data_IF_906213062021
#
_entry.id   IF_906213062021
#
_cell.length_a   1.000
_cell.length_b   1.000
_cell.length_c   1.000
_cell.angle_alpha   90.00
_cell.angle_beta   90.00
_cell.angle_gamma   90.00
#
_symmetry.space_group_name_H-M   'P 1'
#
loop_
_entity.id
_entity.type
_entity.pdbx_description
1 polymer ?
#
# COMPACT_ATOMS: atom_id res chain seq x y z
N UNK A 1 -47.10 38.72 -45.08
CA UNK A 1 -45.80 37.86 -44.76
C UNK A 1 -44.97 38.34 -43.46
N UNK A 2 -45.91 38.02 -42.40
CA UNK A 2 -45.17 38.70 -41.16
C UNK A 2 -45.95 38.08 -40.14
N UNK A 3 -46.88 37.83 -39.68
CA UNK A 3 -47.72 36.75 -38.81
C UNK A 3 -46.71 35.42 -38.70
N UNK A 4 -46.73 35.15 -39.68
CA UNK A 4 -46.38 33.42 -39.65
C UNK A 4 -44.84 33.22 -39.22
N UNK A 5 -43.79 34.41 -39.55
CA UNK A 5 -42.37 34.47 -39.02
C UNK A 5 -42.25 34.84 -37.70
N UNK A 6 -43.55 35.85 -37.02
CA UNK A 6 -43.37 35.95 -35.76
C UNK A 6 -43.78 34.88 -35.12
N UNK A 7 -45.20 33.86 -35.69
CA UNK A 7 -45.32 32.93 -34.66
C UNK A 7 -43.87 31.95 -35.20
N UNK A 8 -43.31 31.47 -35.51
CA UNK A 8 -42.12 30.88 -36.40
C UNK A 8 -40.88 31.12 -35.00
N UNK A 9 -40.30 32.28 -34.86
CA UNK A 9 -39.55 32.91 -33.70
C UNK A 9 -40.27 32.70 -32.92
N UNK A 10 -41.38 32.51 -32.13
CA UNK A 10 -42.11 32.67 -30.77
C UNK A 10 -41.98 31.14 -30.61
N UNK A 11 -41.87 30.36 -31.62
CA UNK A 11 -42.00 28.79 -31.50
C UNK A 11 -40.65 28.60 -31.04
N UNK A 12 -39.53 29.20 -31.66
CA UNK A 12 -38.22 28.77 -31.19
C UNK A 12 -36.73 29.08 -29.96
N UNK A 13 -38.01 29.79 -29.32
CA UNK A 13 -37.85 30.26 -27.59
C UNK A 13 -38.46 29.88 -26.59
N UNK A 14 -38.56 28.63 -27.13
CA UNK A 14 -39.20 27.55 -26.04
C UNK A 14 -38.06 26.96 -25.19
N UNK A 15 -36.88 27.62 -24.07
CA UNK A 15 -35.98 27.23 -23.84
C UNK A 15 -36.86 26.11 -22.48
N UNK A 16 -36.66 24.73 -23.07
CA UNK A 16 -37.35 23.61 -22.18
C UNK A 16 -36.36 23.80 -20.81
N UNK A 17 -37.05 24.50 -19.42
CA UNK A 17 -36.03 24.04 -18.33
C UNK A 17 -35.25 22.63 -18.30
N UNK A 18 -34.47 22.61 -17.85
CA UNK A 18 -33.12 21.31 -18.11
C UNK A 18 -32.70 21.25 -16.66
N UNK A 19 -32.01 19.92 -16.52
CA UNK A 19 -30.83 19.31 -15.88
C UNK A 19 -29.65 18.74 -16.58
N UNK A 20 -27.98 18.96 -16.41
CA UNK A 20 -27.25 18.90 -17.23
C UNK A 20 -26.56 18.08 -15.87
N UNK A 21 -25.22 17.57 -16.43
CA UNK A 21 -23.97 16.83 -15.78
C UNK A 21 -23.25 16.46 -15.88
N UNK A 22 -22.17 15.99 -15.59
CA UNK A 22 -20.53 15.54 -16.53
C UNK A 22 -20.40 14.56 -17.31
N UNK A 23 -21.87 13.82 -17.26
CA UNK A 23 -21.88 12.21 -18.26
C UNK A 23 -20.97 10.82 -17.50
N UNK A 24 -19.79 11.35 -17.33
CA UNK A 24 -18.86 10.50 -16.41
C UNK A 24 -18.09 11.07 -15.37
N UNK A 25 -17.90 10.49 -14.47
CA UNK A 25 -16.88 10.83 -13.24
C UNK A 25 -15.96 9.66 -13.20
N UNK A 26 -15.03 9.31 -12.76
CA UNK A 26 -14.10 8.60 -12.05
C UNK A 26 -13.23 9.04 -10.89
N UNK A 27 -13.09 7.83 -10.57
CA UNK A 27 -12.34 7.67 -8.90
C UNK A 27 -12.01 6.52 -8.50
N UNK A 28 -10.93 6.52 -7.55
CA UNK A 28 -9.83 5.54 -7.28
C UNK A 28 -10.85 5.15 -5.91
N UNK A 29 -10.67 3.48 -5.76
CA UNK A 29 -10.84 2.60 -4.64
C UNK A 29 -10.30 3.54 -3.57
N UNK A 30 -11.17 4.00 -2.55
CA UNK A 30 -10.77 4.40 -1.23
C UNK A 30 -10.67 6.55 -1.57
N UNK A 31 -11.03 7.01 -2.45
CA UNK A 31 -11.09 8.35 -2.76
C UNK A 31 -12.58 8.84 -2.13
N UNK A 32 -12.19 10.04 -2.69
CA UNK A 32 -13.39 10.91 -2.43
C UNK A 32 -13.96 11.32 -4.06
N UNK A 33 -15.06 11.69 -4.73
CA UNK A 33 -15.44 12.12 -5.71
C UNK A 33 -16.54 12.87 -5.68
N UNK A 34 -16.73 14.07 -6.16
CA UNK A 34 -17.37 15.12 -6.11
C UNK A 34 -18.13 15.34 -7.51
N UNK A 35 -19.50 15.45 -7.74
CA UNK A 35 -20.15 15.37 -9.09
C UNK A 35 -21.00 16.20 -8.56
N UNK A 36 -20.82 17.49 -10.02
CA UNK A 36 -21.77 19.00 -10.45
C UNK A 36 -22.92 18.41 -11.47
N UNK A 37 -24.03 18.44 -11.04
CA UNK A 37 -25.21 19.01 -11.83
C UNK A 37 -25.57 20.44 -12.16
N UNK A 38 -25.88 21.09 -13.28
CA UNK A 38 -26.11 22.45 -13.70
C UNK A 38 -27.61 22.28 -13.74
N UNK A 39 -28.87 22.80 -13.16
CA UNK A 39 -30.35 22.95 -13.27
C UNK A 39 -30.18 24.49 -13.37
N UNK A 40 -31.63 24.66 -14.30
CA UNK A 40 -32.02 26.05 -14.44
C UNK A 40 -32.74 26.68 -13.44
N UNK A 41 -32.53 28.05 -12.97
CA UNK A 41 -33.24 28.49 -12.13
C UNK A 41 -34.72 28.49 -11.91
N UNK A 42 -35.58 28.07 -12.92
CA UNK A 42 -36.95 27.65 -12.70
C UNK A 42 -37.13 26.45 -11.79
N UNK A 43 -36.01 25.60 -11.41
CA UNK A 43 -35.86 24.87 -10.66
C UNK A 43 -35.81 24.69 -9.13
N UNK A 44 -35.77 26.08 -9.01
CA UNK A 44 -34.71 26.64 -7.57
C UNK A 44 -35.50 26.34 -6.45
N UNK A 45 -37.01 26.36 -6.15
CA UNK A 45 -37.52 25.58 -5.05
C UNK A 45 -37.73 24.43 -5.48
N UNK A 46 -37.33 23.11 -6.61
CA UNK A 46 -37.84 22.04 -5.82
C UNK A 46 -36.77 21.51 -5.37
N UNK A 47 -36.78 20.35 -4.92
CA UNK A 47 -36.05 19.44 -4.28
C UNK A 47 -34.93 18.63 -5.47
N UNK A 48 -33.92 18.51 -5.12
CA UNK A 48 -32.76 17.89 -5.42
C UNK A 48 -32.71 16.61 -5.10
N UNK A 49 -32.48 15.50 -5.94
CA UNK A 49 -31.88 14.36 -5.34
C UNK A 49 -30.71 13.48 -6.22
N UNK A 50 -30.55 12.48 -5.33
CA UNK A 50 -28.88 11.66 -5.51
C UNK A 50 -30.20 10.44 -5.83
N UNK A 51 -29.38 9.94 -6.88
CA UNK A 51 -30.18 8.42 -7.59
C UNK A 51 -29.43 7.31 -8.01
N UNK A 52 -29.35 6.10 -7.31
CA UNK A 52 -28.70 5.06 -8.33
C UNK A 52 -29.21 4.06 -8.60
N UNK A 53 -29.06 3.73 -10.00
CA UNK A 53 -29.64 2.49 -10.76
C UNK A 53 -29.44 2.60 -12.13
N UNK A 54 -29.59 1.81 -13.01
CA UNK A 54 -29.64 1.45 -14.50
C UNK A 54 -30.47 2.62 -15.00
N UNK A 55 -32.06 2.05 -14.60
CA UNK A 55 -33.35 2.71 -15.20
C UNK A 55 -33.75 4.22 -14.22
N UNK A 56 -33.57 4.84 -15.16
CA UNK A 56 -34.03 6.60 -14.49
C UNK A 56 -35.41 6.08 -13.69
N UNK A 57 -36.35 5.32 -13.80
CA UNK A 57 -37.90 5.78 -13.49
C UNK A 57 -37.53 4.82 -12.13
N UNK A 58 -37.21 4.10 -11.49
CA UNK A 58 -36.84 2.90 -11.03
C UNK A 58 -35.52 2.95 -9.88
N UNK A 59 -34.83 4.01 -10.40
CA UNK A 59 -33.59 4.32 -9.51
C UNK A 59 -33.55 4.31 -7.94
N UNK A 60 -33.05 3.67 -7.44
CA UNK A 60 -33.15 3.91 -5.56
C UNK A 60 -32.13 5.25 -4.88
N UNK A 61 -33.39 6.06 -4.64
CA UNK A 61 -33.08 7.25 -4.48
C UNK A 61 -31.88 7.32 -2.91
N UNK A 62 -30.81 8.14 -2.72
CA UNK A 62 -29.82 7.60 -1.93
C UNK A 62 -29.96 8.88 -0.88
N UNK A 63 -30.02 9.92 -1.29
CA UNK A 63 -30.41 11.19 -0.45
C UNK A 63 -30.84 12.28 -1.98
N UNK A 64 -31.86 13.18 -1.14
CA UNK A 64 -32.20 13.96 -1.39
C UNK A 64 -32.05 15.46 -0.60
N UNK A 65 -32.62 16.76 -1.11
CA UNK A 65 -32.25 18.01 -0.56
C UNK A 65 -33.91 18.36 0.32
N UNK A 66 -33.64 18.21 1.77
CA UNK A 66 -34.74 19.05 2.54
C UNK A 66 -34.48 19.91 2.98
N UNK A 67 -33.69 20.82 2.44
CA UNK A 67 -33.32 22.16 2.79
C UNK A 67 -31.41 22.30 1.84
N UNK A 68 -31.02 23.85 2.40
CA UNK A 68 -29.45 23.21 1.57
C UNK A 68 -28.56 22.33 1.73
N UNK A 69 -28.51 21.46 2.59
CA UNK A 69 -27.19 20.24 2.84
C UNK A 69 -28.26 19.12 3.77
N UNK A 70 -27.69 17.67 2.74
CA UNK A 70 -27.82 16.64 3.37
C UNK A 70 -27.23 15.51 3.55
N UNK A 71 -27.07 14.61 4.31
CA UNK A 71 -26.09 13.36 3.89
C UNK A 71 -27.46 11.78 3.86
N UNK A 72 -26.66 10.86 3.22
CA UNK A 72 -27.19 9.74 3.57
C UNK A 72 -27.05 9.36 4.53
N UNK A 73 -27.52 7.87 4.77
CA UNK A 73 -28.06 7.26 6.22
C UNK A 73 -26.56 7.03 6.71
N UNK A 74 -25.59 6.32 5.81
CA UNK A 74 -24.53 6.09 6.37
C UNK A 74 -23.38 7.14 5.70
N UNK A 75 -24.09 8.08 6.12
CA UNK A 75 -22.51 9.62 6.12
C UNK A 75 -21.59 9.80 4.86
N UNK A 76 -21.98 8.62 3.90
CA UNK A 76 -20.51 8.48 2.96
C UNK A 76 -21.14 9.44 2.01
N UNK A 77 -22.41 10.20 1.73
CA UNK A 77 -23.19 10.88 0.66
C UNK A 77 -23.41 12.06 0.98
N UNK A 78 -22.94 13.31 0.57
CA UNK A 78 -23.29 14.39 0.96
C UNK A 78 -23.83 15.14 -0.29
N UNK A 79 -25.25 15.73 -0.15
CA UNK A 79 -26.11 16.65 -1.65
C UNK A 79 -26.15 18.17 -0.67
N UNK A 80 -25.43 18.86 -1.81
CA UNK A 80 -25.82 20.45 -1.67
C UNK A 80 -26.12 20.94 -2.74
N UNK A 81 -26.85 21.88 -2.89
CA UNK A 81 -27.84 22.75 -3.53
C UNK A 81 -27.36 24.39 -3.75
N UNK A 82 -26.76 24.58 -4.55
CA UNK A 82 -26.91 26.50 -4.39
C UNK A 82 -28.11 27.07 -5.78
N UNK A 83 -29.14 26.94 -4.95
CA UNK A 83 -30.36 27.30 -5.80
C UNK A 83 -29.91 29.07 -5.76
N UNK A 84 -29.60 29.63 -6.16
CA UNK A 84 -29.24 31.05 -6.51
C UNK A 84 -28.50 30.80 -7.96
N UNK A 85 -27.46 30.25 -7.52
CA UNK A 85 -26.38 29.68 -9.17
C UNK A 85 -26.93 28.53 -10.05
N UNK A 86 -27.80 28.13 -9.86
CA UNK A 86 -28.58 27.13 -10.43
C UNK A 86 -28.19 25.47 -10.33
N UNK A 87 -27.24 25.28 -9.24
CA UNK A 87 -25.83 24.37 -9.00
C UNK A 87 -26.47 23.25 -7.66
N UNK A 88 -26.37 21.84 -8.22
CA UNK A 88 -26.90 20.55 -7.50
C UNK A 88 -24.83 20.02 -7.03
N UNK A 89 -24.61 19.78 -5.92
CA UNK A 89 -23.00 19.31 -5.74
C UNK A 89 -23.41 18.06 -4.78
N UNK A 90 -23.09 16.69 -5.35
CA UNK A 90 -22.72 15.52 -4.95
C UNK A 90 -21.40 14.82 -4.33
N UNK A 91 -21.22 14.91 -3.16
CA UNK A 91 -19.62 14.39 -2.63
C UNK A 91 -20.25 13.15 -2.04
N UNK A 92 -19.46 11.88 -2.80
CA UNK A 92 -19.20 10.54 -1.80
C UNK A 92 -17.66 10.11 -1.55
N UNK A 93 -17.89 9.90 -0.63
CA UNK A 93 -16.53 9.78 0.37
C UNK A 93 -16.13 8.12 -0.14
N UNK A 94 -14.95 7.94 0.29
CA UNK A 94 -14.62 6.48 0.46
C UNK A 94 -15.23 5.29 -0.53
N UNK A 95 -15.35 6.16 -2.26
CA UNK A 95 -15.82 4.88 -3.20
C UNK A 95 -14.98 3.66 -3.07
N UNK A 96 -15.75 2.81 -3.11
CA UNK A 96 -15.90 1.19 -3.35
C UNK A 96 -15.92 0.83 -4.64
N UNK A 97 -15.59 -0.62 -4.83
CA UNK A 97 -15.79 -1.38 -6.61
C UNK A 97 -17.22 -1.42 -6.66
N UNK A 98 -18.40 -1.55 -5.05
CA UNK A 98 -19.94 -1.55 -5.39
C UNK A 98 -20.58 -0.28 -6.13
N UNK A 99 -19.47 1.36 -5.62
CA UNK A 99 -20.17 2.77 -5.79
C UNK A 99 -20.56 2.28 -7.59
N UNK A 100 -19.58 1.63 -8.42
CA UNK A 100 -19.61 1.59 -10.00
C UNK A 100 -20.50 1.44 -10.13
N UNK A 101 -21.52 2.40 -11.39
CA UNK A 101 -22.69 2.19 -11.93
C UNK A 101 -22.87 3.29 -12.53
N UNK A 102 -24.40 3.45 -12.67
CA UNK A 102 -25.75 4.48 -13.14
C UNK A 102 -26.23 4.95 -12.25
N UNK A 103 -26.01 6.67 -12.19
CA UNK A 103 -26.47 7.47 -10.98
C UNK A 103 -27.52 8.55 -11.70
N UNK A 104 -28.40 9.22 -11.06
CA UNK A 104 -28.78 10.50 -11.96
C UNK A 104 -29.04 11.41 -10.88
N UNK A 105 -28.92 12.76 -11.21
CA UNK A 105 -29.21 13.53 -10.64
C UNK A 105 -30.71 14.37 -10.70
N UNK A 106 -31.59 14.22 -10.26
CA UNK A 106 -33.11 14.63 -9.98
C UNK A 106 -33.19 15.88 -10.02
N UNK A 107 -34.72 16.50 -10.29
CA UNK A 107 -35.08 17.54 -10.11
C UNK A 107 -36.73 16.62 -9.78
N UNK A 108 -37.21 16.87 -8.11
CA UNK A 108 -38.26 16.32 -7.46
C UNK A 108 -39.89 17.21 -8.20
N UNK A 109 -39.96 16.46 -9.32
CA UNK A 109 -41.80 17.46 -9.21
C UNK A 109 -42.79 16.66 -9.19
N UNK A 110 -43.40 17.50 -7.79
CA UNK A 110 -44.76 16.91 -7.39
C UNK A 110 -45.65 16.45 -9.04
N UNK A 111 -46.11 15.63 -9.11
CA UNK A 111 -47.42 14.92 -10.32
C UNK A 111 -47.04 15.24 -11.27
N UNK A 112 -45.55 15.55 -11.59
CA UNK A 112 -44.76 15.58 -13.32
C UNK A 112 -44.14 14.52 -13.62
N UNK A 113 -43.16 14.33 -14.27
CA UNK A 113 -42.00 13.59 -14.44
C UNK A 113 -41.15 14.22 -14.33
N UNK A 114 -39.76 13.72 -13.88
CA UNK A 114 -38.42 14.56 -13.40
C UNK A 114 -37.49 14.37 -13.97
N UNK A 115 -37.12 15.98 -14.45
CA UNK A 115 -35.91 16.07 -15.16
C UNK A 115 -34.23 15.47 -14.52
N UNK A 116 -33.85 14.56 -14.88
CA UNK A 116 -33.38 14.18 -14.72
C UNK A 116 -31.59 13.71 -16.01
N UNK A 117 -30.46 13.80 -15.48
CA UNK A 117 -29.21 13.75 -16.08
C UNK A 117 -28.53 12.18 -15.68
N UNK A 118 -27.78 11.51 -16.44
CA UNK A 118 -26.95 10.48 -16.20
C UNK A 118 -26.02 10.76 -15.75
N UNK A 119 -25.61 9.93 -15.11
CA UNK A 119 -24.06 10.15 -14.25
C UNK A 119 -23.77 8.46 -14.39
N UNK A 120 -22.31 8.53 -15.27
CA UNK A 120 -21.64 7.08 -15.03
C UNK A 120 -20.67 7.08 -14.07
N UNK A 121 -20.25 6.87 -12.95
CA UNK A 121 -19.24 6.50 -12.03
C UNK A 121 -18.88 5.49 -11.85
N UNK A 122 -17.18 5.26 -12.50
CA UNK A 122 -16.16 5.11 -13.40
C UNK A 122 -15.94 4.40 -11.43
N UNK A 123 -15.27 3.41 -11.15
CA UNK A 123 -13.75 3.10 -10.07
C UNK A 123 -12.95 1.97 -10.25
N UNK A 124 -12.07 2.60 -10.59
CA UNK A 124 -10.11 2.34 -11.45
C UNK A 124 -9.83 2.01 -9.20
N UNK A 125 -9.07 0.96 -9.59
CA UNK A 125 -8.46 0.11 -9.09
C UNK A 125 -7.22 1.24 -8.83
N UNK A 126 -6.09 1.30 -7.94
CA UNK A 126 -5.06 2.06 -7.33
C UNK A 126 -3.74 1.00 -8.22
N UNK A 127 -3.26 1.51 -8.74
CA UNK A 127 -2.02 0.45 -9.29
C UNK A 127 -1.31 -0.21 -7.93
N UNK A 128 -1.61 -1.21 -8.07
CA UNK A 128 -0.92 -2.00 -7.08
C UNK A 128 0.81 -2.09 -7.30
N UNK A 129 1.13 -0.95 -5.62
CA UNK A 129 2.91 -0.35 -6.10
C UNK A 129 3.51 -1.78 -5.64
N UNK A 130 4.02 -2.70 -6.91
CA UNK A 130 4.81 -3.07 -7.25
C UNK A 130 5.77 -2.73 -6.52
N UNK A 131 6.70 -1.85 -6.88
CA UNK A 131 7.66 -1.28 -6.20
C UNK A 131 7.76 -1.48 -4.56
N UNK A 132 6.51 -1.16 -3.59
CA UNK A 132 6.82 -1.59 -2.62
C UNK A 132 6.93 -3.25 -2.02
N UNK A 133 6.17 -3.85 -2.94
CA UNK A 133 6.02 -5.10 -2.64
C UNK A 133 7.54 -5.83 -3.13
N UNK A 134 8.11 -5.33 -4.06
CA UNK A 134 9.68 -5.67 -4.88
C UNK A 134 10.58 -5.38 -3.67
N UNK A 135 10.64 -4.23 -2.75
CA UNK A 135 11.24 -3.63 -1.63
C UNK A 135 11.58 -5.03 -0.61
N UNK A 136 9.84 -5.38 -0.31
CA UNK A 136 9.60 -6.31 1.04
C UNK A 136 10.17 -7.66 0.21
N UNK A 137 10.07 -7.86 -1.03
CA UNK A 137 10.94 -9.42 -1.47
C UNK A 137 12.23 -9.04 -1.50
N UNK A 138 12.91 -8.44 -1.86
CA UNK A 138 14.21 -7.87 -1.85
C UNK A 138 14.84 -7.88 -0.44
N UNK A 139 14.06 -7.37 0.67
CA UNK A 139 14.57 -7.41 2.01
C UNK A 139 14.52 -8.78 2.76
N UNK A 140 13.35 -10.34 2.37
CA UNK A 140 13.37 -11.07 2.21
C UNK A 140 14.04 -11.82 1.79
N UNK A 141 14.63 -11.63 0.69
CA UNK A 141 15.88 -12.49 0.23
C UNK A 141 17.21 -12.25 0.20
N UNK A 142 17.44 -11.01 0.51
CA UNK A 142 19.00 -10.82 1.34
C UNK A 142 18.69 -10.95 3.19
N UNK A 143 17.64 -11.09 4.05
CA UNK A 143 17.51 -11.73 4.85
C UNK A 143 17.70 -13.18 4.77
N UNK A 144 17.66 -13.79 4.04
CA UNK A 144 17.48 -15.80 3.59
C UNK A 144 18.75 -15.56 3.07
N UNK A 145 19.61 -14.91 2.60
CA UNK A 145 21.02 -15.04 2.07
C UNK A 145 22.22 -14.88 3.23
N UNK A 146 21.47 -14.07 3.86
CA UNK A 146 22.37 -13.32 5.34
C UNK A 146 22.66 -15.11 6.26
N UNK A 147 21.39 -15.00 6.27
CA UNK A 147 20.59 -16.76 7.68
C UNK A 147 21.98 -18.00 6.93
N UNK A 148 21.44 -18.06 5.51
CA UNK A 148 21.76 -18.97 4.85
C UNK A 148 23.91 -19.23 4.82
N UNK A 149 24.06 -17.64 4.73
CA UNK A 149 25.68 -17.89 4.64
C UNK A 149 26.15 -17.42 6.47
N UNK A 150 24.90 -17.00 7.42
CA UNK A 150 25.42 -17.72 8.70
C UNK A 150 25.32 -18.97 9.19
N UNK A 151 24.42 -19.88 9.00
CA UNK A 151 24.20 -21.32 8.90
C UNK A 151 25.33 -21.80 8.47
N UNK A 152 25.93 -21.44 7.19
CA UNK A 152 27.21 -22.47 6.45
C UNK A 152 28.52 -22.00 7.17
N UNK A 153 28.22 -21.08 8.22
CA UNK A 153 29.82 -20.48 8.74
C UNK A 153 29.48 -21.11 9.93
N UNK A 154 28.40 -21.32 10.74
CA UNK A 154 28.16 -22.45 11.60
C UNK A 154 28.41 -23.76 11.79
N UNK A 155 28.44 -24.68 10.41
CA UNK A 155 28.85 -25.72 9.92
C UNK A 155 30.61 -25.78 9.71
N UNK A 156 31.38 -24.70 9.83
CA UNK A 156 32.59 -25.32 9.52
C UNK A 156 33.35 -24.71 11.18
N UNK A 157 32.60 -24.22 12.20
CA UNK A 157 33.08 -24.29 14.02
C UNK A 157 32.73 -25.50 14.26
N UNK A 158 32.21 -26.33 13.98
CA UNK A 158 32.40 -27.65 14.71
C UNK A 158 32.72 -28.91 14.26
N UNK A 159 33.55 -28.53 13.36
CA UNK A 159 34.77 -29.08 12.66
C UNK A 159 36.12 -29.38 13.05
N UNK A 160 36.48 -27.66 13.38
CA UNK A 160 37.81 -28.05 14.42
C UNK A 160 38.66 -28.47 15.37
N UNK A 161 38.93 -29.02 15.71
CA UNK A 161 39.88 -29.44 16.59
C UNK A 161 41.28 -29.25 16.42
N UNK A 162 42.01 -28.05 17.08
CA UNK A 162 43.16 -27.55 17.10
C UNK A 162 43.98 -28.31 18.19
N UNK A 163 45.31 -28.75 17.54
CA UNK A 163 46.28 -28.84 18.82
C UNK A 163 47.61 -28.16 18.62
N UNK A 164 48.07 -28.12 19.88
CA UNK A 164 48.81 -26.63 19.90
C UNK A 164 50.22 -27.61 20.83
N UNK A 165 51.63 -27.36 19.69
CA UNK A 165 52.72 -28.54 19.86
C UNK A 165 53.32 -27.16 20.62
N UNK A 166 53.86 -27.68 21.55
CA UNK A 166 54.67 -26.92 22.85
C UNK A 166 56.41 -27.85 22.23
N UNK A 167 57.07 -26.61 21.68
CA UNK A 167 58.62 -27.22 21.29
C UNK A 167 59.33 -26.83 22.69
N UNK A 168 59.51 -27.41 23.33
CA UNK A 168 61.32 -27.02 23.91
C UNK A 168 62.70 -27.12 23.20
N UNK A 169 63.24 -25.97 23.08
CA UNK A 169 64.33 -26.17 22.64
C UNK A 169 65.40 -27.18 23.34
N UNK A 170 65.86 -28.14 22.98
CA UNK A 170 66.70 -29.14 23.33
C UNK A 170 68.24 -29.02 22.76
N UNK A 171 69.08 -28.04 24.17
CA UNK A 171 70.10 -27.99 23.98
C UNK A 171 71.29 -29.08 23.68
N UNK A 172 71.86 -28.71 22.34
CA UNK A 172 72.73 -30.39 21.78
C UNK A 172 73.81 -30.84 23.00
N UNK A 173 74.60 -31.51 22.84
CA UNK A 173 74.96 -32.11 21.25
C UNK A 173 74.98 -33.69 20.76
N UNK A 174 74.66 -34.11 19.59
CA UNK A 174 75.44 -35.20 19.10
C UNK A 174 74.86 -36.35 18.20
N UNK A 175 75.53 -36.57 17.47
CA UNK A 175 75.59 -37.90 16.12
C UNK A 175 74.64 -38.95 15.81
N UNK A 176 74.25 -39.32 15.14
CA UNK A 176 74.40 -40.28 13.98
C UNK A 176 73.25 -41.19 14.33
N UNK A 177 72.52 -41.91 13.18
CA UNK A 177 71.88 -43.36 13.04
C UNK A 177 70.44 -43.98 13.53
N UNK A 178 69.75 -43.59 12.07
CA UNK A 178 68.65 -44.94 12.03
C UNK A 178 67.73 -45.01 13.10
N UNK A 179 66.49 -44.97 12.55
CA UNK A 179 65.50 -46.04 12.75
C UNK A 179 64.65 -46.32 14.10
N UNK A 180 63.23 -46.62 14.39
CA UNK A 180 62.31 -46.90 14.80
C UNK A 180 62.03 -46.96 16.05
N UNK A 181 60.61 -46.62 16.80
CA UNK A 181 60.15 -47.23 17.56
C UNK A 181 59.14 -46.29 18.77
N UNK A 182 57.87 -46.48 19.10
CA UNK A 182 56.59 -47.01 19.75
C UNK A 182 56.91 -45.19 20.75
N UNK A 183 55.69 -45.09 20.84
CA UNK A 183 54.02 -44.74 21.42
C UNK A 183 54.28 -45.10 23.11
N UNK A 184 53.91 -43.87 23.11
CA UNK A 184 52.70 -44.15 24.26
C UNK A 184 51.68 -43.23 25.01
N UNK A 185 50.64 -43.17 25.25
CA UNK A 185 49.65 -41.68 25.63
C UNK A 185 49.60 -42.04 27.35
N UNK A 186 49.66 -40.93 27.87
CA UNK A 186 48.53 -40.39 29.23
C UNK A 186 48.27 -39.17 29.09
N UNK A 187 47.00 -39.11 30.03
CA UNK A 187 46.15 -38.45 30.20
C UNK A 187 46.35 -37.61 31.48
N UNK A 188 46.23 -36.23 32.19
CA UNK A 188 45.43 -35.82 33.15
C UNK A 188 45.46 -35.08 33.96
N UNK A 189 44.70 -34.24 34.11
CA UNK A 189 44.11 -33.41 35.38
C UNK A 189 45.20 -32.23 36.24
N UNK A 190 44.95 -30.86 36.25
CA UNK A 190 43.40 -30.04 36.71
C UNK A 190 43.98 -28.48 37.45
N UNK A 191 43.00 -27.89 37.57
CA UNK A 191 43.06 -26.32 37.53
C UNK A 191 43.72 -25.94 39.01
N UNK A 192 43.98 -24.35 39.04
CA UNK A 192 43.95 -23.86 40.33
C UNK A 192 44.18 -22.02 39.56
N UNK A 193 43.46 -21.27 39.68
CA UNK A 193 43.71 -19.69 39.43
C UNK A 193 44.63 -19.19 40.71
N UNK A 194 44.69 -17.73 41.09
CA UNK A 194 44.62 -16.60 40.16
C UNK A 194 46.11 -15.46 40.71
N UNK A 195 46.11 -14.85 39.58
CA UNK A 195 46.63 -13.41 39.79
C UNK A 195 47.75 -13.06 40.46
N UNK A 196 48.86 -12.15 40.08
CA UNK A 196 49.46 -10.75 40.66
C UNK A 196 50.67 -10.38 39.12
N UNK A 197 50.64 -8.96 39.46
CA UNK A 197 51.17 -8.44 38.27
C UNK A 197 52.78 -8.75 37.92
N UNK A 198 53.17 -8.44 37.06
CA UNK A 198 54.47 -8.30 35.63
C UNK A 198 55.32 -7.09 36.26
N UNK A 199 57.11 -7.40 36.31
CA UNK A 199 57.01 -7.40 34.48
C UNK A 199 58.24 -8.49 34.62
N UNK A 200 59.18 -8.43 33.41
CA UNK A 200 59.69 -7.43 32.37
C UNK A 200 59.70 -8.26 30.82
N UNK A 201 59.47 -7.75 29.69
CA UNK A 201 59.63 -8.26 28.58
C UNK A 201 60.62 -8.89 28.14
N UNK A 202 60.21 -10.35 28.01
CA UNK A 202 60.79 -11.30 27.18
C UNK A 202 60.27 -11.63 25.95
N UNK A 203 61.19 -11.69 24.77
CA UNK A 203 60.71 -12.30 23.14
C UNK A 203 59.35 -12.74 23.14
N UNK A 204 59.21 -12.67 21.65
CA UNK A 204 57.79 -13.17 21.26
C UNK A 204 57.62 -14.84 21.34
N UNK A 205 56.94 -15.59 22.25
CA UNK A 205 56.88 -17.28 21.88
C UNK A 205 56.35 -17.38 20.48
N UNK A 206 56.63 -17.68 19.29
CA UNK A 206 56.33 -18.19 18.08
C UNK A 206 55.42 -19.68 18.25
N UNK A 207 54.22 -19.46 18.22
CA UNK A 207 53.22 -20.32 18.30
C UNK A 207 52.57 -20.87 16.79
N UNK A 208 53.09 -21.97 16.55
CA UNK A 208 52.38 -22.26 14.94
C UNK A 208 51.20 -23.07 15.13
N UNK A 209 50.18 -22.51 14.89
CA UNK A 209 48.76 -23.41 14.95
C UNK A 209 48.54 -24.47 13.66
N UNK A 210 48.10 -25.96 13.66
CA UNK A 210 48.13 -26.50 12.36
C UNK A 210 46.68 -26.58 12.64
N UNK A 211 45.90 -26.43 11.61
CA UNK A 211 44.53 -26.72 11.42
C UNK A 211 44.74 -27.90 10.69
N UNK A 212 43.73 -29.11 11.14
CA UNK A 212 43.71 -30.66 10.56
C UNK A 212 41.89 -30.68 10.69
N UNK A 213 41.84 -30.82 9.42
CA UNK A 213 40.17 -31.13 8.61
C UNK A 213 40.11 -32.55 8.72
N UNK A 214 38.73 -33.23 8.97
CA UNK A 214 38.79 -34.60 9.24
C UNK A 214 38.25 -35.01 7.40
#
# INVERSE_FOLDING_TARGET
MSFTFLLSIVFLSVTHASISGPGDKSGHVGASVTIQCRFDTYFRNYQKYWCKGYYKRSCTVLVQTNGPEKKSHDGRIKITADNAKGQLTVHMDQITKSDKGWYWCGIDRPNLLDPLTPIQLKVLEGRKDYTKDKERLRLFLTLGIIFGILMLSKELEEGVTYATVTIQPNNHPQEDSAAHEKVRTSNSQEAIKPAVAEPPASEPIEYSTIVFKK
#
